data_IF_751562561493
#
_entry.id   IF_751562561493
#
_cell.length_a   1.000
_cell.length_b   1.000
_cell.length_c   1.000
_cell.angle_alpha   90.00
_cell.angle_beta   90.00
_cell.angle_gamma   90.00
#
_symmetry.space_group_name_H-M   'P 1'
#
loop_
_entity.id
_entity.type
_entity.pdbx_description
1 polymer ?
#
# COMPACT_ATOMS: atom_id res chain seq x y z
N UNK A 1 28.74 -16.62 -2.56
CA UNK A 1 27.64 -16.08 -3.93
C UNK A 1 26.40 -15.88 -4.02
N UNK A 2 25.58 -14.75 -4.77
CA UNK A 2 24.30 -15.35 -4.21
C UNK A 2 23.79 -15.77 -5.59
N UNK A 3 22.53 -16.70 -5.59
CA UNK A 3 22.66 -17.99 -6.43
C UNK A 3 21.68 -17.15 -7.89
N UNK A 4 21.58 -17.38 -8.91
CA UNK A 4 21.39 -16.74 -10.56
C UNK A 4 19.47 -16.59 -10.18
N UNK A 5 19.47 -17.64 -9.74
CA UNK A 5 18.26 -17.75 -9.48
C UNK A 5 17.30 -16.75 -8.76
N UNK A 6 17.91 -16.38 -7.80
CA UNK A 6 17.68 -14.73 -6.78
C UNK A 6 17.68 -14.03 -7.36
N UNK A 7 18.27 -13.76 -8.26
CA UNK A 7 18.63 -12.72 -9.22
C UNK A 7 17.49 -12.29 -10.47
N UNK A 8 17.12 -13.27 -10.51
CA UNK A 8 15.87 -13.53 -11.86
C UNK A 8 14.56 -13.61 -11.20
N UNK A 9 14.70 -14.01 -9.58
CA UNK A 9 13.28 -13.62 -8.77
C UNK A 9 13.04 -11.96 -8.62
N UNK A 10 14.49 -11.33 -8.08
CA UNK A 10 14.26 -9.81 -7.87
C UNK A 10 14.18 -9.29 -9.07
N UNK A 11 14.63 -9.60 -10.19
CA UNK A 11 14.11 -8.68 -11.31
C UNK A 11 12.67 -8.74 -11.32
N UNK A 12 12.21 -9.92 -11.64
CA UNK A 12 10.61 -10.21 -11.70
C UNK A 12 10.00 -9.49 -10.83
N UNK A 13 10.21 -9.45 -9.44
CA UNK A 13 9.45 -8.80 -8.01
C UNK A 13 9.71 -7.39 -8.29
N UNK A 14 10.90 -6.55 -8.50
CA UNK A 14 10.86 -5.71 -8.92
C UNK A 14 10.43 -4.96 -10.50
N UNK A 15 10.27 -5.98 -11.45
CA UNK A 15 9.00 -6.21 -12.29
C UNK A 15 7.48 -5.69 -12.03
N UNK A 16 7.44 -6.71 -11.30
CA UNK A 16 5.82 -6.67 -10.68
C UNK A 16 5.27 -5.25 -10.14
N UNK A 17 6.66 -5.12 -9.20
CA UNK A 17 6.25 -3.79 -7.86
C UNK A 17 6.29 -2.53 -8.90
N UNK A 18 7.08 -2.09 -10.28
CA UNK A 18 7.10 -1.00 -10.98
C UNK A 18 5.91 -1.16 -11.60
N UNK A 19 5.80 -1.94 -12.68
CA UNK A 19 5.12 -2.45 -13.47
C UNK A 19 3.69 -2.49 -13.10
N UNK A 20 3.32 -3.16 -12.26
CA UNK A 20 1.65 -3.02 -12.16
C UNK A 20 0.63 -1.86 -11.92
N UNK A 21 1.68 -1.01 -11.25
CA UNK A 21 0.63 0.02 -10.89
C UNK A 21 0.48 1.72 -13.05
N UNK A 22 2.01 1.10 -13.11
CA UNK A 22 1.35 1.91 -14.87
C UNK A 22 0.78 1.13 -15.60
N UNK A 23 0.89 -0.79 -15.76
CA UNK A 23 -0.30 -1.12 -16.24
C UNK A 23 -1.78 -0.90 -15.82
N UNK A 24 -2.03 -0.74 -14.66
CA UNK A 24 -3.15 -0.49 -13.81
C UNK A 24 -3.60 0.80 -14.63
N UNK A 25 -2.83 1.62 -14.27
CA UNK A 25 -3.45 2.91 -14.65
C UNK A 25 -3.50 3.27 -16.62
N UNK A 26 -2.56 2.60 -16.98
CA UNK A 26 -3.13 2.82 -18.83
C UNK A 26 -4.25 1.99 -19.29
N UNK A 27 -4.45 1.15 -18.55
CA UNK A 27 -5.56 0.03 -19.16
C UNK A 27 -6.95 0.06 -18.58
N UNK A 28 -6.79 0.57 -17.61
CA UNK A 28 -7.98 1.15 -16.51
C UNK A 28 -8.54 2.86 -17.31
N UNK A 29 -7.32 3.85 -17.40
CA UNK A 29 -7.74 4.86 -17.89
C UNK A 29 -8.55 5.47 -18.75
N UNK A 30 -9.21 4.53 -19.62
CA UNK A 30 -10.21 5.29 -20.41
C UNK A 30 -11.68 4.79 -20.32
N UNK A 31 -11.33 3.19 -19.22
CA UNK A 31 -12.48 2.66 -18.44
C UNK A 31 -13.16 3.24 -17.77
N UNK A 32 -12.39 3.64 -16.82
CA UNK A 32 -12.94 4.84 -15.63
C UNK A 32 -12.63 5.79 -15.32
N UNK A 33 -12.42 6.86 -16.20
CA UNK A 33 -11.77 7.82 -16.78
C UNK A 33 -10.66 8.15 -15.50
N UNK A 34 -9.70 7.61 -15.59
CA UNK A 34 -9.04 8.25 -14.30
C UNK A 34 -8.07 9.25 -14.88
N UNK A 35 -7.36 9.88 -13.86
CA UNK A 35 -7.11 10.94 -13.83
C UNK A 35 -5.66 11.35 -13.41
N UNK A 36 -4.55 11.92 -14.02
CA UNK A 36 -2.89 12.19 -13.52
C UNK A 36 -3.45 12.95 -12.17
N UNK A 37 -4.18 13.83 -11.78
CA UNK A 37 -4.37 14.74 -10.62
C UNK A 37 -4.52 14.00 -9.32
N UNK A 38 -5.16 13.36 -9.16
CA UNK A 38 -5.49 12.33 -8.09
C UNK A 38 -4.80 11.05 -7.97
N UNK A 39 -3.90 10.75 -8.78
CA UNK A 39 -2.94 9.47 -8.73
C UNK A 39 -1.39 10.26 -8.07
N UNK A 40 -1.45 11.37 -8.50
CA UNK A 40 -0.16 12.09 -8.21
C UNK A 40 -0.46 12.72 -6.27
N UNK A 41 -1.54 13.19 -6.06
CA UNK A 41 -1.91 13.22 -4.84
C UNK A 41 -1.72 12.08 -3.92
N UNK A 42 -2.18 11.04 -4.57
CA UNK A 42 -2.47 9.37 -3.93
C UNK A 42 -0.53 9.24 -3.42
N UNK A 43 0.21 9.31 -4.76
CA UNK A 43 2.08 9.38 -4.25
C UNK A 43 2.25 10.20 -3.18
N UNK A 44 1.53 11.89 -3.17
CA UNK A 44 2.67 13.13 -2.56
C UNK A 44 1.91 12.53 -1.03
N UNK A 45 0.92 12.03 -1.20
CA UNK A 45 0.20 11.60 0.41
C UNK A 45 0.73 10.68 0.89
N UNK A 46 1.01 9.49 -0.03
CA UNK A 46 2.09 8.23 0.86
C UNK A 46 3.17 8.63 1.47
N UNK A 47 4.20 9.41 0.38
CA UNK A 47 5.27 10.26 1.29
C UNK A 47 5.28 10.56 2.41
N UNK A 48 4.20 11.81 2.43
CA UNK A 48 4.11 12.84 3.34
C UNK A 48 3.80 12.08 4.54
N UNK A 49 2.94 11.01 4.36
CA UNK A 49 2.01 10.44 5.89
C UNK A 49 3.01 9.00 6.24
N UNK A 50 3.04 8.21 5.54
CA UNK A 50 3.76 7.14 5.66
C UNK A 50 5.31 7.35 6.09
N UNK A 51 5.87 7.85 4.92
CA UNK A 51 7.62 7.97 4.72
C UNK A 51 8.44 8.90 5.79
N UNK A 52 7.04 10.29 5.93
CA UNK A 52 7.74 11.09 6.87
C UNK A 52 7.29 11.50 8.19
N UNK A 53 5.60 11.35 8.42
CA UNK A 53 5.08 11.68 9.42
C UNK A 53 4.62 10.83 10.60
N UNK A 54 4.54 9.17 9.66
CA UNK A 54 4.69 7.73 10.68
C UNK A 54 6.20 7.61 10.97
N UNK A 55 7.34 7.95 10.10
CA UNK A 55 8.30 7.47 10.65
C UNK A 55 9.34 8.65 12.14
N UNK A 56 8.59 9.50 11.96
CA UNK A 56 8.75 10.68 12.84
C UNK A 56 8.06 10.22 14.32
N UNK A 57 6.56 9.60 14.33
CA UNK A 57 5.71 8.95 15.32
C UNK A 57 6.73 7.58 16.04
N UNK A 58 6.70 6.89 14.85
CA UNK A 58 7.74 5.87 15.09
C UNK A 58 9.74 6.08 15.68
N UNK A 59 9.80 6.86 15.41
CA UNK A 59 11.21 7.83 16.31
C UNK A 59 10.66 7.65 17.61
N UNK A 60 9.80 8.92 17.62
CA UNK A 60 9.71 9.41 19.16
C UNK A 60 8.75 8.30 19.99
N UNK A 61 7.88 7.29 19.67
CA UNK A 61 7.54 6.15 20.14
C UNK A 61 8.03 5.08 20.86
N UNK A 62 9.14 4.66 19.81
CA UNK A 62 10.05 3.72 19.65
C UNK A 62 11.16 3.74 20.71
N UNK A 63 11.51 5.11 20.49
CA UNK A 63 12.75 5.56 21.54
C UNK A 63 13.22 4.68 22.51
N UNK A 64 14.51 4.00 23.04
CA UNK A 64 14.67 4.04 24.18
C UNK A 64 14.29 4.80 25.61
N UNK A 65 13.93 4.81 26.30
CA UNK A 65 13.45 4.85 27.81
C UNK A 65 15.07 5.44 28.21
N UNK A 66 14.52 6.69 28.89
CA UNK A 66 15.76 7.51 29.44
C UNK A 66 16.48 6.81 30.46
N UNK A 67 15.74 5.66 31.27
CA UNK A 67 16.98 4.62 31.75
C UNK A 67 17.85 3.50 30.72
N UNK A 68 17.79 4.11 29.37
CA UNK A 68 18.22 2.76 28.22
C UNK A 68 17.53 1.60 28.11
N UNK A 69 16.39 1.63 28.87
CA UNK A 69 15.03 0.32 28.51
C UNK A 69 14.99 0.49 26.95
N UNK A 70 14.35 -1.12 26.20
CA UNK A 70 14.15 -0.79 24.98
C UNK A 70 12.08 -0.81 24.98
N UNK A 71 11.99 0.39 24.38
CA UNK A 71 10.59 0.06 24.22
C UNK A 71 9.77 -1.28 25.14
N UNK A 72 8.88 -0.81 25.42
CA UNK A 72 7.56 -1.91 25.95
C UNK A 72 7.36 -2.66 24.73
N UNK A 73 6.89 -1.29 23.94
CA UNK A 73 6.09 -1.87 22.13
C UNK A 73 6.92 -3.13 21.34
N UNK A 74 8.29 -2.83 21.55
CA UNK A 74 9.53 -3.41 21.00
C UNK A 74 9.53 -4.74 21.45
N UNK A 75 9.03 -5.03 23.15
CA UNK A 75 9.29 -6.46 23.77
C UNK A 75 8.30 -7.17 23.94
N UNK A 76 7.25 -6.47 23.78
CA UNK A 76 5.59 -7.39 23.89
C UNK A 76 4.59 -7.62 22.40
N UNK A 77 4.78 -8.76 22.44
CA UNK A 77 4.15 -8.94 20.67
C UNK A 77 2.80 -8.30 20.42
N UNK A 78 2.29 -8.29 21.00
CA UNK A 78 0.71 -7.67 21.34
C UNK A 78 0.99 -6.58 21.21
N UNK A 79 1.76 -5.69 21.26
CA UNK A 79 1.75 -4.36 21.36
C UNK A 79 2.26 -3.80 20.31
N UNK A 80 3.35 -4.56 19.64
CA UNK A 80 3.78 -4.48 18.64
C UNK A 80 3.20 -4.31 17.50
N UNK A 81 2.22 -5.76 17.25
CA UNK A 81 1.62 -5.94 16.29
C UNK A 81 0.16 -5.16 16.04
N UNK A 82 -0.10 -4.28 17.48
CA UNK A 82 -1.30 -3.25 17.78
C UNK A 82 -0.79 -2.28 16.95
N UNK A 83 0.67 -1.62 17.71
CA UNK A 83 0.93 -0.66 17.30
C UNK A 83 1.44 -0.32 16.11
N UNK A 84 1.89 -1.42 15.27
CA UNK A 84 2.06 -1.40 13.80
C UNK A 84 1.50 -1.18 13.08
N UNK A 85 0.13 -2.00 13.00
CA UNK A 85 -0.68 -2.27 12.24
C UNK A 85 -1.85 -0.62 12.31
N UNK A 86 -2.08 0.00 13.31
CA UNK A 86 -3.25 0.60 14.11
C UNK A 86 -2.27 1.73 13.39
N UNK A 87 -1.14 2.17 13.94
CA UNK A 87 -0.12 3.15 13.08
C UNK A 87 -0.45 3.22 11.36
N UNK A 88 0.07 2.71 10.61
CA UNK A 88 -0.08 2.58 9.51
C UNK A 88 -1.42 2.93 8.65
N UNK A 89 -2.47 1.98 9.39
CA UNK A 89 -3.93 2.41 9.28
C UNK A 89 -4.51 3.67 9.65
N UNK A 90 -4.20 4.11 10.28
CA UNK A 90 -4.17 5.90 10.70
C UNK A 90 -3.57 6.63 9.98
N UNK A 91 -2.42 7.17 9.87
CA UNK A 91 -1.74 7.55 8.70
C UNK A 91 -2.05 7.53 7.53
N UNK A 92 -2.49 6.13 7.28
CA UNK A 92 -2.82 6.69 5.87
C UNK A 92 -4.05 6.51 5.34
N UNK A 93 -4.80 5.98 5.73
CA UNK A 93 -6.49 6.27 6.10
C UNK A 93 -6.69 7.74 6.15
N UNK A 94 -5.82 8.92 7.14
CA UNK A 94 -6.30 10.02 6.92
C UNK A 94 -5.84 10.40 5.87
N UNK A 95 -4.40 10.16 5.35
CA UNK A 95 -3.94 10.77 4.31
C UNK A 95 -5.00 10.71 2.82
N UNK A 96 -5.83 9.64 2.90
CA UNK A 96 -7.10 9.30 2.02
C UNK A 96 -8.29 10.27 2.59
N UNK A 97 -8.23 10.48 3.20
CA UNK A 97 -9.84 10.99 3.86
C UNK A 97 -9.32 12.58 3.78
N UNK A 98 -8.02 12.83 4.17
CA UNK A 98 -8.07 14.61 4.04
C UNK A 98 -8.16 15.02 2.37
N UNK A 99 -7.10 14.23 1.63
CA UNK A 99 -7.01 14.04 0.25
C UNK A 99 -7.71 14.15 -0.38
N UNK A 100 -9.31 13.17 -0.06
CA UNK A 100 -10.66 13.10 -0.88
C UNK A 100 -11.34 14.29 -0.96
N UNK A 101 -11.50 14.69 0.60
CA UNK A 101 -11.83 16.15 1.00
C UNK A 101 -11.33 16.98 0.14
N UNK A 102 -10.05 17.24 -0.16
CA UNK A 102 -9.86 18.30 -1.11
C UNK A 102 -10.26 18.22 -3.03
N UNK A 103 -9.87 16.70 -2.93
CA UNK A 103 -10.20 16.13 -4.48
C UNK A 103 -11.64 16.32 -4.72
N UNK A 104 -13.05 16.09 -3.91
CA UNK A 104 -14.11 16.11 -4.28
C UNK A 104 -14.76 17.15 -4.35
N UNK A 105 -14.06 18.69 -4.71
CA UNK A 105 -14.38 19.98 -4.53
C UNK A 105 -14.29 20.48 -6.33
N UNK A 106 -13.59 19.12 -6.99
CA UNK A 106 -13.36 19.23 -8.59
C UNK A 106 -13.55 17.96 -8.88
N UNK A 107 -14.10 16.69 -8.61
CA UNK A 107 -14.02 15.26 -9.12
C UNK A 107 -15.16 14.71 -8.28
N UNK A 108 -15.95 13.86 -9.18
CA UNK A 108 -17.00 13.28 -8.25
C UNK A 108 -17.16 11.69 -8.86
N UNK A 109 -16.53 11.34 -9.97
CA UNK A 109 -16.66 9.92 -10.22
C UNK A 109 -15.68 8.74 -9.49
N UNK A 110 -15.84 7.20 -9.58
CA UNK A 110 -15.07 6.49 -9.11
C UNK A 110 -13.91 6.45 -9.43
N UNK A 111 -13.59 7.06 -11.12
CA UNK A 111 -11.94 7.29 -11.16
C UNK A 111 -11.20 7.91 -10.24
N UNK A 112 -11.73 8.63 -9.52
CA UNK A 112 -11.03 9.72 -8.50
C UNK A 112 -10.16 8.77 -7.58
N UNK A 113 -11.32 7.64 -6.92
CA UNK A 113 -10.42 6.75 -6.03
C UNK A 113 -9.52 6.04 -6.43
N UNK A 114 -9.67 5.14 -7.70
CA UNK A 114 -9.23 4.31 -8.65
C UNK A 114 -7.74 5.02 -8.60
N UNK A 115 -7.83 6.24 -9.23
CA UNK A 115 -6.71 6.90 -9.58
C UNK A 115 -5.75 7.18 -7.94
N UNK A 116 -6.35 7.87 -7.28
CA UNK A 116 -5.34 7.58 -6.11
C UNK A 116 -5.00 6.39 -5.25
N UNK A 117 -5.62 5.15 -5.70
CA UNK A 117 -5.58 4.18 -5.06
C UNK A 117 -4.64 3.54 -6.01
N UNK A 118 -3.99 3.61 -7.10
CA UNK A 118 -3.14 3.33 -8.01
C UNK A 118 -1.93 4.35 -7.96
N UNK A 119 -2.20 5.86 -7.37
CA UNK A 119 -1.11 6.53 -6.94
C UNK A 119 -0.50 6.03 -5.54
N UNK A 120 -1.48 6.02 -4.79
CA UNK A 120 -0.99 5.53 -3.14
C UNK A 120 0.03 4.18 -3.16
N UNK A 121 -0.54 2.91 -3.61
CA UNK A 121 -0.36 2.01 -3.28
C UNK A 121 0.90 1.60 -4.60
N UNK A 122 0.28 2.42 -5.72
CA UNK A 122 1.89 1.89 -6.64
C UNK A 122 3.26 2.16 -6.08
N UNK A 123 3.28 3.98 -5.74
CA UNK A 123 4.29 4.04 -4.74
C UNK A 123 5.43 3.63 -3.70
N UNK A 124 3.84 3.17 -2.70
CA UNK A 124 4.25 1.89 -2.06
C UNK A 124 5.14 1.03 -2.55
N UNK A 125 4.74 -0.14 -3.63
CA UNK A 125 5.17 -1.34 -4.38
C UNK A 125 6.58 -0.93 -4.84
N UNK A 126 6.70 0.28 -5.45
CA UNK A 126 8.03 0.90 -6.06
C UNK A 126 8.83 1.17 -4.32
N UNK A 127 8.50 1.51 -3.56
CA UNK A 127 9.26 1.96 -2.49
C UNK A 127 10.05 0.46 -2.03
N UNK A 128 8.99 -0.04 -1.13
CA UNK A 128 9.43 -1.51 -0.62
C UNK A 128 9.42 -2.57 -0.95
N UNK A 129 9.31 -2.39 -2.42
CA UNK A 129 10.01 -3.65 -3.18
C UNK A 129 10.65 -3.34 -4.11
N UNK A 130 10.05 -2.31 -5.44
CA UNK A 130 11.15 -2.31 -6.77
C UNK A 130 12.29 -1.75 -6.41
N UNK A 131 12.52 -0.48 -4.77
CA UNK A 131 14.06 -0.16 -4.86
C UNK A 131 14.52 -1.49 -4.16
N UNK A 132 14.29 -1.70 -3.44
CA UNK A 132 15.08 -2.92 -2.23
C UNK A 132 15.13 -3.83 -3.17
N UNK A 133 14.48 -4.41 -4.53
CA UNK A 133 14.97 -5.49 -5.76
C UNK A 133 16.14 -5.00 -6.35
N UNK A 134 16.00 -3.68 -6.46
CA UNK A 134 17.36 -3.31 -7.79
C UNK A 134 18.44 -3.08 -7.18
N UNK A 135 18.66 -2.68 -5.81
CA UNK A 135 19.12 -1.89 -4.34
C UNK A 135 19.73 -3.42 -4.59
N UNK A 136 19.25 -4.85 -4.19
CA UNK A 136 19.26 -6.13 -4.25
C UNK A 136 20.06 -7.02 -5.14
N UNK A 137 19.73 -6.72 -6.43
CA UNK A 137 20.74 -6.82 -7.46
C UNK A 137 21.75 -6.46 -7.89
N UNK A 138 22.28 -4.98 -7.37
CA UNK A 138 23.10 -4.44 -7.72
C UNK A 138 24.41 -5.04 -6.85
N UNK A 139 23.73 -4.94 -5.44
CA UNK A 139 24.56 -5.63 -4.76
C UNK A 139 24.80 -7.61 -4.63
N UNK A 140 24.15 -8.07 -5.34
CA UNK A 140 23.97 -9.26 -5.75
C UNK A 140 25.45 -9.28 -6.81
N UNK A 141 25.15 -8.40 -7.88
CA UNK A 141 26.36 -8.07 -9.17
C UNK A 141 27.54 -7.90 -7.82
N UNK A 142 27.56 -7.35 -7.47
CA UNK A 142 28.94 -6.82 -6.54
C UNK A 142 29.70 -7.71 -5.94
N UNK A 143 28.92 -9.06 -5.04
CA UNK A 143 28.98 -9.86 -4.21
C UNK A 143 29.19 -10.97 -5.28
N UNK A 144 28.70 -10.98 -6.61
CA UNK A 144 29.17 -12.31 -7.72
C UNK A 144 30.40 -11.97 -8.23
N UNK A 145 31.14 -10.53 -8.65
CA UNK A 145 32.25 -10.49 -9.32
C UNK A 145 33.41 -10.17 -8.16
N UNK A 146 33.20 -10.40 -6.88
CA UNK A 146 34.47 -10.41 -5.59
C UNK A 146 34.64 -8.45 -5.18
N UNK A 147 33.63 -7.94 -5.60
CA UNK A 147 33.96 -6.44 -5.32
C UNK A 147 32.73 -5.93 -4.42
N UNK A 148 32.32 -7.17 -3.31
CA UNK A 148 31.97 -7.13 -1.79
C UNK A 148 32.54 -6.02 -1.00
N UNK A 149 33.69 -5.55 -1.22
CA UNK A 149 34.00 -4.82 -0.14
C UNK A 149 33.89 -3.37 -0.67
N UNK A 150 33.35 -3.01 -1.62
CA UNK A 150 32.70 -1.66 -1.86
C UNK A 150 31.42 -1.56 -1.72
N UNK A 151 30.41 -2.03 -0.92
CA UNK A 151 29.41 -2.18 -0.22
C UNK A 151 29.97 -1.52 1.40
N UNK A 152 30.87 -1.57 1.52
CA UNK A 152 31.12 -1.60 3.23
C UNK A 152 31.89 -2.66 4.21
N UNK A 153 32.10 -2.55 5.22
CA UNK A 153 32.62 -3.24 6.25
C UNK A 153 31.53 -3.49 7.45
N UNK A 154 30.83 -2.56 7.95
CA UNK A 154 30.12 -2.08 8.71
C UNK A 154 29.05 -3.56 9.06
N UNK A 155 28.76 -3.55 10.26
CA UNK A 155 28.25 -5.00 10.69
C UNK A 155 26.58 -5.28 10.00
N UNK A 156 26.12 -3.99 9.56
CA UNK A 156 24.52 -3.75 8.92
C UNK A 156 24.84 -3.84 7.42
N UNK A 157 25.97 -3.77 6.56
CA UNK A 157 26.41 -4.27 5.67
C UNK A 157 26.57 -6.23 5.17
N UNK A 158 27.37 -6.39 6.47
CA UNK A 158 27.83 -7.99 6.52
C UNK A 158 26.80 -8.55 6.54
N UNK A 159 25.50 -7.98 7.37
CA UNK A 159 24.74 -9.21 8.03
C UNK A 159 23.68 -8.67 6.36
N UNK A 160 23.40 -7.98 5.79
CA UNK A 160 22.62 -7.69 4.16
C UNK A 160 23.50 -8.89 3.24
N UNK A 161 24.77 -8.64 3.31
CA UNK A 161 25.34 -9.48 2.23
C UNK A 161 24.76 -10.95 2.74
N UNK A 162 24.89 -11.56 4.53
CA UNK A 162 24.84 -12.36 4.46
C UNK A 162 23.24 -13.45 4.17
N UNK A 163 22.18 -12.16 4.52
CA UNK A 163 20.97 -12.15 4.09
C UNK A 163 20.79 -12.64 2.33
N UNK A 164 21.43 -12.16 1.74
CA UNK A 164 21.19 -11.83 0.20
C UNK A 164 21.69 -13.49 -0.27
N UNK A 165 22.96 -13.64 0.80
CA UNK A 165 23.06 -15.35 0.04
C UNK A 165 22.40 -16.48 0.50
N UNK A 166 22.03 -16.27 1.84
CA UNK A 166 21.50 -17.29 2.72
C UNK A 166 19.67 -17.25 2.14
N UNK A 167 19.54 -16.57 2.19
CA UNK A 167 17.91 -16.38 1.72
C UNK A 167 17.41 -17.33 0.58
N UNK A 168 16.62 -18.06 0.57
CA UNK A 168 15.99 -18.92 -0.81
C UNK A 168 15.32 -17.98 -1.22
N UNK A 169 15.82 -18.39 -2.52
CA UNK A 169 15.51 -17.88 -3.90
C UNK A 169 13.90 -17.38 -4.03
N UNK A 170 12.94 -17.94 -3.56
CA UNK A 170 11.98 -17.91 -3.70
C UNK A 170 11.16 -16.94 -3.00
N UNK A 171 11.43 -16.43 -2.08
CA UNK A 171 11.46 -15.48 -1.01
C UNK A 171 11.17 -14.50 -1.93
N UNK A 172 12.19 -14.12 -2.42
CA UNK A 172 11.98 -12.99 -3.18
C UNK A 172 11.01 -12.37 -4.30
N UNK A 173 10.77 -13.90 -4.96
CA UNK A 173 9.67 -13.91 -5.89
C UNK A 173 8.47 -13.56 -5.40
N UNK A 174 8.27 -13.86 -3.73
CA UNK A 174 6.69 -14.31 -3.27
C UNK A 174 6.80 -12.48 -2.50
N UNK A 175 7.83 -11.72 -2.45
CA UNK A 175 7.72 -10.56 -1.99
C UNK A 175 7.26 -9.31 -3.00
N UNK A 176 7.53 -9.45 -4.63
CA UNK A 176 6.71 -9.15 -5.76
C UNK A 176 5.67 -9.51 -5.71
N UNK A 177 4.98 -11.00 -5.31
CA UNK A 177 3.49 -11.42 -5.52
C UNK A 177 3.16 -10.82 -4.38
N UNK A 178 3.80 -10.49 -3.61
CA UNK A 178 2.64 -9.68 -1.85
C UNK A 178 1.79 -8.67 -2.28
N UNK A 179 3.01 -7.68 -3.34
CA UNK A 179 2.62 -6.14 -4.12
C UNK A 179 1.23 -5.85 -4.87
N UNK A 180 1.14 -7.12 -5.16
CA UNK A 180 -0.66 -7.31 -6.11
C UNK A 180 -1.34 -7.39 -4.52
N UNK A 181 -1.13 -8.62 -3.85
CA UNK A 181 -2.62 -8.02 -2.49
C UNK A 181 -2.03 -6.83 -2.13
N UNK A 182 -0.95 -5.64 -1.96
CA UNK A 182 -1.21 -4.86 -1.28
C UNK A 182 -1.81 -3.37 -2.27
N UNK A 183 -1.07 -3.50 -3.75
CA UNK A 183 -2.00 -2.55 -4.55
C UNK A 183 -3.28 -3.19 -4.48
N UNK A 184 -3.93 -4.08 -4.25
CA UNK A 184 -5.10 -4.16 -4.80
C UNK A 184 -6.47 -3.95 -3.32
N UNK A 185 -5.40 -4.24 -2.16
CA UNK A 185 -5.52 -3.19 -0.77
C UNK A 185 -6.33 -2.04 -0.48
N UNK A 186 -4.77 -1.06 -1.25
CA UNK A 186 -4.60 -0.10 -1.08
C UNK A 186 -5.68 0.94 -2.38
N UNK A 187 -5.84 0.31 -3.32
CA UNK A 187 -7.24 0.85 -4.20
C UNK A 187 -8.45 0.46 -3.70
N UNK A 188 -8.85 -0.61 -2.79
CA UNK A 188 -9.82 -0.96 -2.45
C UNK A 188 -10.07 -0.14 -1.01
N UNK A 189 -9.41 -0.27 -0.24
CA UNK A 189 -9.32 1.31 0.62
C UNK A 189 -9.81 2.37 0.27
N UNK A 190 -8.80 3.39 -0.87
CA UNK A 190 -9.03 4.44 -1.32
C UNK A 190 -10.61 4.77 -1.97
N UNK A 191 -11.34 3.07 -2.64
CA UNK A 191 -12.55 3.06 -2.87
C UNK A 191 -13.89 3.55 -1.08
N UNK A 192 -13.24 2.69 -0.23
CA UNK A 192 -14.33 3.05 0.43
C UNK A 192 -14.35 4.39 1.11
N UNK A 193 -12.66 4.84 1.43
CA UNK A 193 -12.44 6.31 1.91
C UNK A 193 -13.02 7.33 1.18
N UNK A 194 -13.35 7.06 -0.46
CA UNK A 194 -13.89 8.11 -1.04
C UNK A 194 -15.51 7.74 -1.44
N UNK A 195 -16.05 6.93 -0.93
CA UNK A 195 -17.38 6.62 -1.12
C UNK A 195 -17.94 7.26 0.47
N UNK A 196 -17.07 7.43 1.49
CA UNK A 196 -17.12 8.23 2.91
C UNK A 196 -17.04 10.06 3.02
N UNK A 197 -16.37 9.91 1.97
CA UNK A 197 -16.25 11.31 1.57
C UNK A 197 -17.49 12.11 0.91
N UNK A 198 -17.43 11.22 -0.23
CA UNK A 198 -18.27 11.63 -1.23
C UNK A 198 -19.68 11.71 -0.93
N UNK A 199 -20.53 10.81 -0.06
CA UNK A 199 -21.99 10.67 0.23
C UNK A 199 -22.28 11.10 1.46
N UNK A 200 -22.86 11.85 1.93
CA UNK A 200 -23.38 12.15 2.95
C UNK A 200 -24.32 10.48 3.88
N UNK A 201 -23.71 10.80 5.03
CA UNK A 201 -24.27 9.12 5.91
C UNK A 201 -23.24 8.37 5.85
N UNK A 202 -22.47 8.54 5.35
CA UNK A 202 -21.03 7.23 4.96
C UNK A 202 -20.24 7.57 5.60
N UNK A 203 -19.57 9.00 6.30
CA UNK A 203 -18.42 9.17 7.42
C UNK A 203 -17.89 8.11 8.06
N UNK A 204 -18.95 6.76 8.69
CA UNK A 204 -17.99 5.86 9.70
C UNK A 204 -17.21 5.40 8.60
N UNK A 205 -17.81 4.81 6.84
CA UNK A 205 -17.00 4.06 6.69
C UNK A 205 -15.77 4.47 6.53
N UNK A 206 -14.98 5.91 7.24
CA UNK A 206 -13.70 5.70 7.41
C UNK A 206 -12.83 5.39 8.56
N UNK A 207 -13.51 5.18 10.08
CA UNK A 207 -13.02 4.66 10.69
C UNK A 207 -12.49 2.94 10.96
N UNK A 208 -13.98 2.53 9.64
CA UNK A 208 -14.00 1.42 9.42
C UNK A 208 -12.64 0.87 8.36
N UNK A 209 -12.37 1.74 7.49
CA UNK A 209 -10.94 1.54 6.62
C UNK A 209 -9.88 1.86 7.36
N UNK A 210 -9.48 2.55 8.64
CA UNK A 210 -8.73 2.38 9.39
C UNK A 210 -8.37 0.84 10.44
N UNK A 211 -9.13 0.02 10.54
CA UNK A 211 -9.94 -1.31 11.01
C UNK A 211 -9.36 -2.20 10.16
N UNK A 212 -9.82 -2.00 8.93
CA UNK A 212 -9.50 -2.79 7.55
C UNK A 212 -7.65 -3.00 7.38
N UNK A 213 -7.74 -1.98 7.03
CA UNK A 213 -6.28 -1.69 6.89
C UNK A 213 -5.25 -1.95 7.96
N UNK A 214 -5.55 -1.68 9.54
CA UNK A 214 -5.06 -2.50 10.54
C UNK A 214 -5.08 -4.43 10.28
N UNK A 215 -6.29 -4.91 10.42
CA UNK A 215 -6.63 -6.65 9.39
C UNK A 215 -5.48 -6.51 8.54
N UNK A 216 -5.78 -6.17 7.47
CA UNK A 216 -4.90 -6.72 6.62
C UNK A 216 -2.69 -6.50 7.02
N UNK A 217 -2.22 -5.74 7.93
CA UNK A 217 -1.07 -5.80 8.23
C UNK A 217 -0.82 -6.94 9.25
N UNK A 218 -1.78 -7.13 9.90
CA UNK A 218 -1.75 -7.79 11.15
C UNK A 218 -1.05 -9.38 10.81
N UNK A 219 -1.08 -10.22 9.86
CA UNK A 219 0.07 -11.51 9.71
C UNK A 219 1.20 -10.77 8.87
N UNK A 220 1.55 -9.80 8.46
CA UNK A 220 2.77 -9.31 8.14
C UNK A 220 3.48 -8.87 9.54
N UNK A 221 3.10 -8.08 10.42
CA UNK A 221 3.19 -7.93 12.03
C UNK A 221 3.84 -8.91 12.53
N UNK A 222 2.84 -9.99 12.78
CA UNK A 222 3.12 -11.21 12.91
C UNK A 222 4.12 -11.82 12.64
N UNK A 223 4.41 -11.68 11.66
CA UNK A 223 6.17 -12.33 10.26
C UNK A 223 6.99 -11.75 11.19
N UNK A 224 7.02 -10.40 11.20
CA UNK A 224 7.98 -9.21 11.45
C UNK A 224 8.42 -9.46 12.82
N UNK A 225 7.67 -9.65 13.63
CA UNK A 225 7.99 -9.79 15.11
C UNK A 225 8.40 -11.46 15.50
N UNK A 226 8.52 -12.57 14.90
CA UNK A 226 8.80 -13.43 14.58
C UNK A 226 7.55 -14.43 15.53
N UNK A 227 6.45 -14.03 15.35
CA UNK A 227 5.22 -15.08 15.73
C UNK A 227 5.06 -16.16 14.87
N UNK A 228 5.22 -15.78 13.01
CA UNK A 228 5.16 -16.46 12.38
C UNK A 228 6.39 -16.62 12.00
N UNK A 229 6.62 -17.98 10.95
CA UNK A 229 8.02 -18.13 11.12
C UNK A 229 8.03 -18.25 9.12
N UNK A 230 6.91 -18.83 8.69
CA UNK A 230 6.74 -20.10 7.29
C UNK A 230 5.97 -18.35 6.74
N UNK A 231 6.98 -18.22 6.08
CA UNK A 231 6.10 -17.25 4.98
C UNK A 231 4.85 -17.35 4.02
N UNK A 232 4.70 -18.57 3.48
CA UNK A 232 3.68 -19.02 2.87
C UNK A 232 2.44 -19.35 3.15
N UNK A 233 2.39 -19.54 5.39
CA UNK A 233 1.39 -18.94 5.92
C UNK A 233 0.73 -17.33 5.92
N UNK A 234 2.13 -16.74 6.17
CA UNK A 234 1.58 -15.34 6.23
C UNK A 234 0.97 -14.74 5.05
N UNK A 235 1.51 -15.46 3.58
CA UNK A 235 0.88 -14.82 2.35
C UNK A 235 -0.82 -15.39 2.53
N UNK A 236 -0.80 -16.80 2.56
CA UNK A 236 -2.23 -17.23 2.62
C UNK A 236 -3.27 -16.67 3.76
N UNK A 237 -2.50 -16.13 4.77
CA UNK A 237 -3.42 -15.19 6.06
C UNK A 237 -3.65 -13.59 5.11
N UNK A 238 -2.59 -12.92 4.58
CA UNK A 238 -3.18 -11.95 4.09
C UNK A 238 -4.18 -11.95 3.01
N UNK A 239 -4.46 -13.71 1.83
CA UNK A 239 -5.46 -13.02 1.12
C UNK A 239 -6.80 -13.49 1.63
N UNK A 240 -7.09 -13.48 2.85
CA UNK A 240 -7.91 -13.70 3.40
C UNK A 240 -8.75 -11.81 3.60
N UNK A 241 -8.19 -10.81 4.48
CA UNK A 241 -8.73 -9.95 4.34
C UNK A 241 -8.76 -9.03 3.11
N UNK A 242 -7.60 -9.51 2.10
CA UNK A 242 -7.29 -8.75 0.65
C UNK A 242 -8.72 -9.14 -0.26
N UNK A 243 -9.60 -10.41 0.09
CA UNK A 243 -10.45 -10.57 -0.63
C UNK A 243 -11.86 -9.55 0.05
N UNK A 244 -11.79 -9.98 1.38
CA UNK A 244 -13.25 -9.11 1.87
C UNK A 244 -12.67 -7.83 1.72
N UNK A 245 -11.87 -7.08 1.86
CA UNK A 245 -11.78 -5.34 1.42
C UNK A 245 -12.21 -5.28 0.02
N UNK A 246 -11.48 -6.10 -0.96
CA UNK A 246 -11.90 -5.98 -1.98
C UNK A 246 -13.53 -5.91 -2.11
N UNK A 247 -13.93 -7.45 -1.73
CA UNK A 247 -15.62 -6.79 -1.73
C UNK A 247 -16.31 -5.83 -1.49
N UNK A 248 -15.90 -5.22 -0.26
CA UNK A 248 -16.77 -4.25 -0.11
C UNK A 248 -15.94 -2.79 -0.49
N UNK A 249 -15.43 -2.99 -0.75
CA UNK A 249 -14.85 -2.12 -1.94
C UNK A 249 -16.04 -1.92 -3.11
N UNK A 250 -15.67 -3.19 -3.82
CA UNK A 250 -16.54 -3.53 -5.10
C UNK A 250 -18.33 -2.87 -4.45
N UNK A 251 -18.64 -3.50 -3.67
CA UNK A 251 -19.70 -3.02 -3.78
C UNK A 251 -20.35 -1.65 -3.22
N UNK A 252 -19.60 -1.07 -2.81
CA UNK A 252 -19.28 0.43 -2.53
C UNK A 252 -19.44 1.32 -3.81
N UNK A 253 -18.60 0.73 -4.72
CA UNK A 253 -18.51 1.19 -6.40
C UNK A 253 -19.65 1.10 -6.86
N UNK A 254 -20.13 -0.09 -6.45
CA UNK A 254 -21.49 -0.17 -7.51
C UNK A 254 -22.99 1.06 -7.10
N UNK A 255 -22.63 1.04 -5.64
CA UNK A 255 -23.64 1.92 -5.29
C UNK A 255 -23.32 3.20 -5.46
N UNK A 256 -21.95 3.74 -5.55
CA UNK A 256 -21.62 5.02 -6.15
C UNK A 256 -21.61 5.29 -7.45
N UNK A 257 -21.71 4.07 -8.09
CA UNK A 257 -21.75 4.33 -10.03
C UNK A 257 -23.56 4.14 -10.14
N UNK A 258 -24.19 3.52 -9.48
CA UNK A 258 -25.54 4.04 -9.31
C UNK A 258 -26.12 5.38 -9.44
N UNK A 259 -25.67 5.53 -7.86
CA UNK A 259 -26.53 7.17 -7.78
C UNK A 259 -25.49 8.24 -8.67
N UNK A 260 -24.40 7.76 -9.01
CA UNK A 260 -24.14 8.35 -10.46
C UNK A 260 -24.94 8.72 -11.74
N UNK A 261 -25.63 7.74 -12.40
CA UNK A 261 -26.35 7.01 -12.93
C UNK A 261 -27.75 7.54 -12.55
N UNK A 262 -28.33 7.33 -11.72
CA UNK A 262 -29.41 8.39 -11.20
C UNK A 262 -29.67 9.60 -11.20
N UNK A 263 -28.54 10.22 -10.56
CA UNK A 263 -28.21 11.63 -10.85
C UNK A 263 -28.46 12.38 -11.98
N UNK A 264 -27.36 11.52 -13.08
CA UNK A 264 -27.33 11.95 -14.63
C UNK A 264 -28.85 11.42 -15.50
N UNK A 265 -29.74 11.04 -15.07
CA UNK A 265 -30.89 10.52 -15.51
C UNK A 265 -31.89 11.78 -15.27
N UNK A 266 -31.79 12.42 -13.75
CA UNK A 266 -32.72 13.44 -13.21
C UNK A 266 -32.26 14.86 -13.96
N UNK A 267 -30.82 14.75 -14.26
CA UNK A 267 -30.24 16.11 -15.00
C UNK A 267 -30.62 16.49 -16.05
N UNK A 268 -30.64 14.92 -17.21
CA UNK A 268 -31.63 14.83 -18.49
C UNK A 268 -32.88 15.35 -18.83
N UNK A 269 -33.83 14.87 -17.45
CA UNK A 269 -35.11 14.99 -17.58
C UNK A 269 -35.39 16.63 -16.91
N UNK A 270 -34.77 17.46 -16.21
CA UNK A 270 -34.71 18.85 -15.73
C UNK A 270 -34.38 19.30 -17.28
N UNK A 271 -33.30 18.83 -18.49
CA UNK A 271 -33.05 19.56 -19.11
C UNK A 271 -33.94 19.59 -20.33
N UNK A 272 -34.61 18.60 -20.89
CA UNK A 272 -35.81 18.45 -21.65
C UNK A 272 -37.22 18.99 -20.68
N UNK A 273 -37.39 19.36 -19.53
CA UNK A 273 -38.75 19.85 -19.42
C UNK A 273 -38.25 21.62 -19.77
N UNK A 274 -37.37 21.94 -19.26
CA UNK A 274 -36.80 23.56 -19.69
C UNK A 274 -36.77 24.18 -20.38
N UNK A 275 -36.75 22.91 -22.03
CA UNK A 275 -36.43 23.13 -23.37
C UNK A 275 -38.07 22.91 -23.98
N UNK A 276 -38.89 22.70 -22.85
CA UNK A 276 -40.39 22.58 -24.01
C UNK A 276 -41.47 23.92 -23.29
N UNK A 277 -40.82 24.92 -22.29
CA UNK A 277 -41.40 26.18 -21.89
C UNK A 277 -40.25 27.08 -22.41
#
# INVERSE_FOLDING_TARGET
MVPVLSIVFMSISAFIAIGLPVALFIFWRKKYKLRALPLLIGVAAFILFALILEQIMHMMVLSPSADGSTSIILRNPVYFVLYGTLAAGVFEETARFLSFHFLKKRYSGIGTGLSYGIGHGGIEAIFIAGLAMISNITASIMINSGDAGMLGDDLSVLTGINALINTSSINFLVSGVERILAVTVHISLSMIVWCSVRAKGRLWLFPVSILLHAVFNIPAAMFQYGLISNIWLTEALLIIPTVLIAYVAYYFCKVMQKEDEEAAAINVEALVDANIH
#
